data_IF_031441160329
#
_entry.id   IF_031441160329
#
_cell.length_a   1.000
_cell.length_b   1.000
_cell.length_c   1.000
_cell.angle_alpha   90.00
_cell.angle_beta   90.00
_cell.angle_gamma   90.00
#
_symmetry.space_group_name_H-M   'P 1'
#
loop_
_entity.id
_entity.type
_entity.pdbx_description
1 polymer ?
#
# COMPACT_ATOMS: atom_id res chain seq x y z
N UNK A 1 -15.48 -4.18 -22.12
CA UNK A 1 -16.26 -4.49 -20.70
C UNK A 1 -16.32 -2.47 -20.26
N UNK A 2 -17.79 -2.30 -20.16
CA UNK A 2 -17.91 -0.65 -19.58
C UNK A 2 -18.34 -1.26 -18.37
N UNK A 3 -16.89 -0.34 -17.22
CA UNK A 3 -17.28 -0.43 -15.67
C UNK A 3 -18.25 0.63 -15.59
N UNK A 4 -19.26 0.23 -14.85
CA UNK A 4 -20.18 1.30 -14.18
C UNK A 4 -19.06 2.61 -13.64
N UNK A 5 -19.56 3.65 -13.25
CA UNK A 5 -19.43 4.50 -12.55
C UNK A 5 -18.50 4.45 -10.98
N UNK A 6 -19.78 3.37 -10.07
CA UNK A 6 -19.71 3.08 -9.28
C UNK A 6 -18.47 2.52 -8.94
N UNK A 7 -18.08 1.48 -9.40
CA UNK A 7 -17.22 0.05 -9.45
C UNK A 7 -15.84 1.28 -9.87
N UNK A 8 -16.35 2.08 -10.86
CA UNK A 8 -14.58 2.68 -10.83
C UNK A 8 -13.86 3.21 -9.90
N UNK A 9 -14.80 3.86 -9.07
CA UNK A 9 -15.04 4.98 -8.02
C UNK A 9 -14.43 3.64 -7.07
N UNK A 10 -15.25 3.04 -6.44
CA UNK A 10 -14.54 1.83 -5.74
C UNK A 10 -13.03 1.51 -6.25
N UNK A 11 -13.03 0.92 -7.57
CA UNK A 11 -11.78 0.99 -7.63
C UNK A 11 -10.81 1.51 -7.61
N UNK A 12 -10.49 2.97 -7.69
CA UNK A 12 -10.09 3.86 -7.34
C UNK A 12 -9.55 4.25 -6.13
N UNK A 13 -10.51 4.33 -5.28
CA UNK A 13 -10.75 4.25 -4.03
C UNK A 13 -9.79 3.45 -3.29
N UNK A 14 -10.01 1.67 -3.67
CA UNK A 14 -9.48 0.84 -3.39
C UNK A 14 -7.79 1.05 -3.36
N UNK A 15 -7.08 1.14 -4.67
CA UNK A 15 -5.89 1.29 -5.24
C UNK A 15 -5.07 2.54 -4.20
N UNK A 16 -6.11 2.90 -4.00
CA UNK A 16 -5.21 4.78 -3.33
C UNK A 16 -5.34 4.09 -1.86
N UNK A 17 -6.44 3.70 -1.66
CA UNK A 17 -6.49 3.02 0.32
C UNK A 17 -5.32 2.04 0.42
N UNK A 18 -4.74 1.22 -0.33
CA UNK A 18 -3.54 0.22 -0.34
C UNK A 18 -2.84 0.93 0.66
N UNK A 19 -2.07 2.01 -0.19
CA UNK A 19 -1.15 3.32 0.72
C UNK A 19 -1.10 3.61 2.41
N UNK A 20 -3.05 3.91 2.48
CA UNK A 20 -2.88 3.83 3.57
C UNK A 20 -2.99 3.06 4.79
N UNK A 21 -3.63 1.83 4.37
CA UNK A 21 -3.38 0.59 4.93
C UNK A 21 -1.86 -0.25 4.98
N UNK A 22 -1.21 0.60 4.42
CA UNK A 22 0.51 -0.04 4.44
C UNK A 22 1.40 0.72 5.44
N UNK A 23 0.60 1.99 5.93
CA UNK A 23 1.56 3.10 6.77
C UNK A 23 0.98 2.49 8.42
N UNK A 24 -0.38 2.87 7.97
CA UNK A 24 -1.51 2.92 9.71
C UNK A 24 -1.65 1.75 10.02
N UNK A 25 -1.89 0.33 9.08
CA UNK A 25 -2.26 -0.26 9.41
C UNK A 25 -1.34 -1.17 10.12
N UNK A 26 -0.09 -0.77 9.98
CA UNK A 26 1.62 -1.13 10.57
C UNK A 26 1.69 -0.18 11.88
N UNK A 27 1.00 0.60 12.51
CA UNK A 27 1.08 1.34 13.58
C UNK A 27 1.50 0.24 14.98
N UNK A 28 0.51 -0.57 14.86
CA UNK A 28 0.44 -1.50 16.65
C UNK A 28 1.25 -2.04 16.27
N UNK A 29 1.60 -2.75 15.06
CA UNK A 29 2.84 -4.00 15.02
C UNK A 29 4.19 -3.12 15.34
N UNK A 30 4.64 -1.97 14.92
CA UNK A 30 6.41 -1.25 15.20
C UNK A 30 6.61 -1.64 16.28
N UNK A 31 6.28 -1.99 17.87
CA UNK A 31 6.82 -2.12 19.05
C UNK A 31 7.17 -4.07 18.83
N UNK A 32 6.45 -4.43 18.46
CA UNK A 32 6.43 -5.91 17.91
C UNK A 32 8.00 -6.42 17.09
N UNK A 33 7.51 -5.21 16.04
CA UNK A 33 8.48 -5.58 15.05
C UNK A 33 9.91 -4.82 15.73
N UNK A 34 9.78 -3.99 16.35
CA UNK A 34 11.23 -2.78 17.36
C UNK A 34 12.12 -4.21 18.00
N UNK A 35 11.25 -5.05 18.75
CA UNK A 35 11.76 -6.36 19.43
C UNK A 35 11.92 -7.34 19.21
N UNK A 36 12.17 -8.26 17.90
CA UNK A 36 11.99 -8.62 17.37
C UNK A 36 13.56 -8.38 16.25
N UNK A 37 13.43 -7.52 15.47
CA UNK A 37 14.22 -6.99 14.59
C UNK A 37 15.52 -6.05 14.89
N UNK A 38 15.09 -5.31 15.80
CA UNK A 38 15.56 -3.95 16.82
C UNK A 38 16.14 -3.86 18.20
N UNK A 39 16.13 -5.31 19.14
CA UNK A 39 16.15 -5.13 20.33
C UNK A 39 16.69 -4.04 20.73
N UNK A 40 18.12 -3.83 20.32
CA UNK A 40 19.24 -2.83 20.82
C UNK A 40 18.78 -1.31 20.80
N UNK A 41 17.46 -1.15 19.50
CA UNK A 41 17.77 0.06 19.06
C UNK A 41 16.85 0.30 18.64
N UNK A 42 15.38 0.48 19.77
CA UNK A 42 13.73 0.11 19.48
C UNK A 42 13.19 1.53 18.02
N UNK A 43 14.27 2.60 18.22
CA UNK A 43 13.37 3.23 17.27
C UNK A 43 13.83 3.48 16.12
N UNK A 44 14.91 2.31 15.92
CA UNK A 44 15.09 2.41 14.18
C UNK A 44 13.92 1.17 13.70
N UNK A 45 13.08 0.94 14.12
CA UNK A 45 11.70 0.67 13.65
C UNK A 45 10.87 1.22 13.07
N UNK A 46 11.09 2.86 13.30
CA UNK A 46 10.26 4.21 12.31
C UNK A 46 10.83 4.16 11.14
N UNK A 47 12.12 4.01 10.84
CA UNK A 47 12.61 3.89 9.43
C UNK A 47 12.28 2.38 8.75
N UNK A 48 11.39 1.66 9.06
CA UNK A 48 10.71 1.04 8.36
C UNK A 48 9.53 1.68 7.59
N UNK A 49 8.70 2.63 8.28
CA UNK A 49 7.69 3.38 7.68
C UNK A 49 8.60 4.47 6.69
N UNK A 50 9.67 5.31 6.98
CA UNK A 50 9.88 6.25 6.36
C UNK A 50 10.50 5.63 4.98
N UNK A 51 11.18 4.21 4.99
CA UNK A 51 11.48 3.41 3.83
C UNK A 51 10.50 3.27 2.61
N UNK A 52 9.47 2.96 3.70
CA UNK A 52 7.97 3.24 2.55
C UNK A 52 7.72 3.92 1.96
N UNK A 53 7.94 5.14 2.31
CA UNK A 53 7.53 6.65 1.89
C UNK A 53 8.48 7.16 0.98
N UNK A 54 9.72 6.85 1.16
CA UNK A 54 10.89 7.12 0.61
C UNK A 54 11.26 6.13 -1.09
N UNK A 55 10.62 4.87 -1.16
CA UNK A 55 10.21 3.83 -2.20
C UNK A 55 8.83 4.60 -2.47
N UNK A 56 7.85 5.37 -2.00
CA UNK A 56 6.75 5.29 -2.58
C UNK A 56 7.16 7.36 -3.36
N UNK A 57 7.95 7.84 -2.87
CA UNK A 57 8.18 9.19 -3.51
C UNK A 57 8.63 9.09 -4.71
N UNK A 58 10.57 7.94 -4.53
CA UNK A 58 11.03 7.77 -5.62
C UNK A 58 10.43 6.51 -7.12
N UNK A 59 8.91 5.92 -6.61
CA UNK A 59 8.39 5.07 -7.71
C UNK A 59 7.66 6.05 -7.83
N UNK A 60 6.84 7.27 -7.23
CA UNK A 60 5.84 8.37 -8.40
C UNK A 60 6.90 9.55 -9.21
N UNK A 61 8.13 9.54 -8.61
CA UNK A 61 9.09 10.07 -9.94
C UNK A 61 9.03 9.15 -11.28
N UNK A 62 9.04 7.66 -11.14
CA UNK A 62 9.57 7.02 -11.77
C UNK A 62 8.10 6.31 -12.86
N UNK A 63 7.57 6.15 -11.98
CA UNK A 63 5.94 5.35 -12.50
C UNK A 63 4.97 6.72 -13.63
N UNK A 64 5.01 8.21 -12.98
CA UNK A 64 4.27 8.96 -14.07
C UNK A 64 4.88 9.02 -15.27
N UNK A 65 6.02 8.87 -15.97
CA UNK A 65 6.52 8.94 -17.05
C UNK A 65 6.11 7.52 -17.88
N UNK A 66 6.58 6.55 -16.83
CA UNK A 66 6.37 4.98 -17.60
C UNK A 66 5.09 5.06 -17.81
N UNK A 67 3.66 5.53 -16.99
CA UNK A 67 2.64 5.44 -16.70
C UNK A 67 2.23 6.28 -18.47
N UNK A 68 3.09 6.71 -18.94
CA UNK A 68 2.52 7.81 -20.00
C UNK A 68 3.05 6.99 -21.33
N UNK A 69 4.59 6.29 -21.26
CA UNK A 69 5.10 5.61 -22.41
C UNK A 69 4.65 4.08 -22.39
N UNK A 70 4.37 3.41 -21.57
CA UNK A 70 3.90 2.16 -21.39
C UNK A 70 2.43 1.37 -21.31
N UNK A 71 1.73 2.58 -20.81
CA UNK A 71 0.68 2.73 -20.61
C UNK A 71 -0.35 1.96 -19.59
N UNK A 72 -1.84 2.29 -19.15
CA UNK A 72 -1.92 2.81 -17.73
C UNK A 72 -2.03 1.21 -16.89
N UNK A 73 -2.89 0.49 -17.64
CA UNK A 73 -2.98 -0.87 -17.42
C UNK A 73 -1.19 -2.08 -16.88
N UNK A 74 0.02 -1.56 -17.68
CA UNK A 74 1.24 -2.01 -17.08
C UNK A 74 2.00 -2.12 -15.95
N UNK A 75 1.73 -0.29 -15.60
CA UNK A 75 2.20 0.09 -14.76
C UNK A 75 1.19 -0.23 -13.22
N UNK A 76 -0.13 -0.53 -13.71
CA UNK A 76 -0.62 -0.99 -12.51
C UNK A 76 -0.75 -2.78 -12.13
N UNK A 77 -0.80 -3.32 -13.15
CA UNK A 77 0.16 -4.73 -12.73
C UNK A 77 1.10 -4.63 -12.57
N UNK A 78 2.30 -4.25 -12.66
CA UNK A 78 3.77 -4.07 -12.10
C UNK A 78 3.50 -3.94 -11.09
N UNK A 79 2.91 -1.89 -10.65
CA UNK A 79 3.40 -1.95 -8.98
C UNK A 79 2.40 -2.76 -8.63
N UNK A 80 1.31 -3.37 -8.96
CA UNK A 80 0.69 -4.22 -7.86
C UNK A 80 1.47 -5.82 -7.76
N UNK A 81 2.31 -6.26 -8.83
CA UNK A 81 3.05 -7.26 -8.54
C UNK A 81 4.16 -7.04 -7.51
N UNK A 82 4.81 -5.94 -7.76
CA UNK A 82 6.45 -5.81 -6.93
C UNK A 82 5.67 -5.40 -5.68
N UNK A 83 4.44 -4.82 -5.16
CA UNK A 83 4.01 -4.64 -4.08
C UNK A 83 3.86 -5.66 -3.27
N UNK A 84 3.27 -6.74 -3.88
CA UNK A 84 2.74 -7.92 -3.74
C UNK A 84 3.94 -9.34 -3.05
N UNK A 85 4.88 -9.09 -4.26
CA UNK A 85 5.85 -9.67 -4.09
C UNK A 85 7.22 -9.14 -2.63
N UNK A 86 6.95 -7.77 -2.61
CA UNK A 86 8.19 -7.27 -1.45
C UNK A 86 7.21 -7.21 -0.29
N UNK A 87 5.69 -7.19 0.08
CA UNK A 87 4.81 -7.77 1.39
C UNK A 87 5.14 -9.22 1.44
N UNK A 88 5.33 -10.05 0.24
CA UNK A 88 6.20 -11.36 1.31
C UNK A 88 7.16 -11.48 1.60
N UNK A 89 8.20 -10.74 1.04
CA UNK A 89 9.61 -10.33 1.30
C UNK A 89 9.35 -10.01 3.16
N UNK A 90 8.52 -8.99 3.29
CA UNK A 90 8.20 -8.20 4.51
C UNK A 90 8.10 -9.65 5.29
N UNK A 91 7.19 -10.06 5.31
CA UNK A 91 6.33 -11.09 6.06
C UNK A 91 7.95 -12.30 6.15
N UNK A 92 8.88 -12.99 5.45
CA UNK A 92 9.89 -13.47 5.51
C UNK A 92 10.84 -13.00 6.37
N UNK A 93 10.96 -11.44 6.58
CA UNK A 93 11.85 -10.46 7.13
C UNK A 93 12.58 -11.10 8.14
N UNK A 94 13.91 -11.48 8.37
CA UNK A 94 14.76 -11.52 9.91
C UNK A 94 15.20 -10.77 10.35
N UNK A 95 15.89 -9.40 9.87
CA UNK A 95 16.64 -8.31 10.32
C UNK A 95 15.77 -7.34 9.40
N UNK A 96 16.11 -6.18 10.63
CA UNK A 96 15.73 -4.99 10.01
C UNK A 96 16.06 -4.24 8.72
N UNK A 97 17.23 -4.51 8.14
CA UNK A 97 17.60 -4.86 6.85
C UNK A 97 17.02 -4.81 5.77
N UNK A 98 16.66 -6.24 5.64
CA UNK A 98 15.69 -6.71 4.84
C UNK A 98 14.46 -6.12 4.92
N UNK A 99 14.12 -5.76 6.01
CA UNK A 99 12.46 -5.20 6.11
C UNK A 99 12.72 -4.00 5.43
N UNK A 100 13.54 -3.13 5.78
CA UNK A 100 13.56 -1.87 5.42
C UNK A 100 13.87 -1.91 3.50
N UNK A 101 14.57 -2.55 3.25
CA UNK A 101 14.72 -2.70 1.61
C UNK A 101 13.65 -3.35 1.46
N UNK A 102 12.50 -4.03 1.70
CA UNK A 102 11.64 -4.49 1.08
C UNK A 102 10.46 -3.63 1.23
N UNK A 103 10.34 -2.86 2.36
CA UNK A 103 9.54 -1.48 2.40
C UNK A 103 9.63 -0.52 1.15
N UNK A 104 11.12 -0.23 1.19
CA UNK A 104 11.47 0.76 -0.28
C UNK A 104 10.35 0.17 -1.03
N UNK A 105 10.97 -1.27 -1.47
CA UNK A 105 10.66 -1.81 -2.87
C UNK A 105 9.10 -2.07 -3.13
N UNK A 106 8.55 -1.88 -1.39
CA UNK A 106 6.92 -1.98 -1.24
C UNK A 106 6.04 -0.67 -1.88
N UNK A 107 7.16 0.21 -1.20
CA UNK A 107 6.42 1.90 -1.64
C UNK A 107 6.72 2.27 -3.20
N UNK A 108 8.21 1.38 -3.79
CA UNK A 108 7.77 2.16 -4.88
C UNK A 108 6.83 0.78 -6.29
N UNK A 109 6.03 -0.26 -5.53
CA UNK A 109 5.30 -0.95 -6.38
C UNK A 109 3.77 0.00 -5.62
N UNK A 110 3.84 0.47 -4.76
CA UNK A 110 2.65 1.21 -4.34
C UNK A 110 1.74 2.64 -4.77
N UNK A 111 3.23 3.32 -5.49
CA UNK A 111 3.38 4.48 -6.37
C UNK A 111 2.61 4.18 -7.80
N UNK A 112 2.76 2.76 -8.94
CA UNK A 112 2.28 2.98 -9.80
C UNK A 112 0.85 3.01 -9.74
N UNK A 113 -0.21 2.50 -9.12
CA UNK A 113 -1.45 2.35 -8.83
C UNK A 113 -1.92 3.26 -8.58
N UNK A 114 -1.36 4.18 -7.20
CA UNK A 114 -1.98 5.23 -6.79
C UNK A 114 -1.40 6.40 -7.63
N UNK A 115 -0.79 6.84 -8.46
CA UNK A 115 -0.45 7.59 -9.72
C UNK A 115 -1.47 7.22 -11.01
N UNK A 116 -1.43 6.18 -11.47
CA UNK A 116 -2.13 5.89 -12.32
C UNK A 116 -3.95 6.47 -12.06
N UNK A 117 -4.58 6.25 -10.49
CA UNK A 117 -5.89 6.44 -10.36
C UNK A 117 -5.93 7.59 -10.49
N UNK A 118 -5.06 8.40 -9.89
CA UNK A 118 -5.14 10.01 -10.10
C UNK A 118 -5.49 10.42 -11.85
N UNK A 119 -4.50 10.05 -12.26
CA UNK A 119 -4.56 10.49 -14.12
C UNK A 119 -5.75 9.86 -14.83
N UNK A 120 -6.46 8.35 -14.40
CA UNK A 120 -7.28 7.72 -15.02
C UNK A 120 -9.06 8.70 -14.81
N UNK A 121 -8.56 9.58 -13.59
CA UNK A 121 -9.49 10.44 -13.23
C UNK A 121 -9.68 11.88 -14.26
N UNK A 122 -8.68 11.84 -14.14
CA UNK A 122 -8.31 13.80 -15.33
C UNK A 122 -8.94 12.80 -16.42
N UNK A 123 -8.41 11.64 -17.00
CA UNK A 123 -8.57 11.33 -18.49
C UNK A 123 -9.87 10.96 -18.79
N UNK A 124 -10.65 10.92 -17.71
CA UNK A 124 -11.85 9.51 -17.70
C UNK A 124 -12.86 11.00 -17.73
N UNK A 125 -12.86 12.24 -16.66
CA UNK A 125 -13.51 12.74 -16.10
C UNK A 125 -13.47 14.70 -16.28
N UNK A 126 -14.01 15.63 -16.48
CA UNK A 126 -13.58 16.81 -16.69
C UNK A 126 -14.83 17.69 -15.72
N UNK A 127 -14.23 18.74 -15.43
CA UNK A 127 -15.09 19.81 -14.68
C UNK A 127 -15.69 19.33 -13.52
N UNK A 128 -17.23 19.21 -13.20
CA UNK A 128 -17.90 19.12 -12.12
C UNK A 128 -17.40 17.63 -11.77
N UNK A 129 -17.95 16.71 -12.83
CA UNK A 129 -17.57 15.34 -12.91
C UNK A 129 -16.74 14.78 -12.11
N UNK A 130 -15.73 14.85 -12.30
CA UNK A 130 -14.14 14.74 -11.84
C UNK A 130 -14.09 15.37 -10.51
N UNK A 131 -14.17 16.86 -10.26
CA UNK A 131 -14.22 16.87 -8.78
C UNK A 131 -15.03 16.36 -8.06
N UNK A 132 -16.35 15.82 -8.25
CA UNK A 132 -17.05 14.78 -7.59
C UNK A 132 -16.17 13.74 -6.85
N UNK A 133 -15.91 13.01 -8.58
CA UNK A 133 -15.23 11.95 -8.54
C UNK A 133 -14.16 12.03 -7.40
N UNK A 134 -13.01 12.67 -7.63
CA UNK A 134 -12.26 13.07 -6.96
C UNK A 134 -12.27 12.73 -5.09
N UNK A 135 -13.64 14.09 -4.86
CA UNK A 135 -13.56 13.84 -3.37
C UNK A 135 -14.14 13.00 -2.68
N UNK A 136 -14.85 11.40 -3.57
CA UNK A 136 -15.83 10.45 -3.35
C UNK A 136 -14.09 9.89 -2.73
N UNK A 137 -13.09 9.53 -3.57
CA UNK A 137 -11.86 8.80 -3.27
C UNK A 137 -10.70 9.72 -2.10
N UNK A 138 -11.27 10.86 -2.24
CA UNK A 138 -10.51 11.26 -0.64
C UNK A 138 -11.07 11.20 0.38
N UNK A 139 -12.57 11.09 0.35
CA UNK A 139 -13.31 10.76 1.39
C UNK A 139 -12.89 9.32 2.04
N UNK A 140 -13.00 8.28 1.09
CA UNK A 140 -12.34 6.93 1.20
C UNK A 140 -10.82 6.87 1.74
N UNK A 141 -9.84 8.04 1.05
CA UNK A 141 -8.81 7.97 1.57
C UNK A 141 -8.64 8.64 2.82
N UNK A 142 -9.34 9.30 3.08
CA UNK A 142 -9.40 10.00 4.78
C UNK A 142 -9.86 9.08 5.83
N UNK A 143 -10.74 8.14 5.67
CA UNK A 143 -11.42 7.15 6.10
C UNK A 143 -10.40 6.48 6.62
N UNK A 144 -10.20 5.49 5.31
CA UNK A 144 -9.06 4.47 5.54
C UNK A 144 -7.92 4.79 6.46
N UNK A 145 -7.28 6.06 7.07
CA UNK A 145 -6.30 6.11 8.01
C UNK A 145 -6.93 6.08 9.06
N UNK A 146 -8.18 5.94 9.58
CA UNK A 146 -8.95 6.53 11.00
C UNK A 146 -9.58 4.93 11.25
N UNK A 147 -9.55 3.94 10.32
CA UNK A 147 -10.05 2.32 10.51
C UNK A 147 -8.51 1.62 10.47
N UNK A 148 -7.49 1.91 10.02
CA UNK A 148 -6.51 1.12 9.37
C UNK A 148 -5.48 0.61 10.57
N UNK A 149 -5.33 1.25 12.01
CA UNK A 149 -5.01 1.06 12.77
C UNK A 149 -5.70 -0.23 13.94
N UNK A 150 -7.04 -0.12 13.93
CA UNK A 150 -8.05 -0.85 14.02
C UNK A 150 -8.22 -2.24 14.10
N UNK A 151 -7.90 -2.01 12.62
CA UNK A 151 -7.84 -3.32 11.32
C UNK A 151 -6.03 -4.00 11.56
N UNK A 152 -5.40 -3.26 11.87
CA UNK A 152 -4.22 -4.04 12.37
C UNK A 152 -3.74 -4.15 13.81
N UNK A 153 -4.56 -3.54 14.90
CA UNK A 153 -4.38 -4.59 15.66
C UNK A 153 -5.30 -5.73 15.89
N UNK A 154 -6.61 -5.36 15.49
CA UNK A 154 -7.51 -6.59 15.45
C UNK A 154 -6.97 -7.90 15.11
N UNK A 155 -6.08 -7.86 14.04
CA UNK A 155 -5.15 -8.80 13.26
C UNK A 155 -4.39 -9.80 14.10
N UNK A 156 -3.39 -8.60 15.07
CA UNK A 156 -2.63 -9.04 15.97
C UNK A 156 -3.14 -9.93 16.99
N UNK A 157 -4.53 -9.42 17.58
CA UNK A 157 -4.99 -10.74 18.30
C UNK A 157 -5.17 -11.26 18.37
N UNK A 158 -4.90 -12.16 16.97
CA UNK A 158 -5.41 -13.59 16.35
C UNK A 158 -3.95 -14.22 15.69
N UNK A 159 -2.94 -13.39 15.36
CA UNK A 159 -1.92 -13.59 14.30
C UNK A 159 -0.88 -12.43 15.00
N UNK A 160 0.09 -13.24 14.52
CA UNK A 160 1.40 -12.49 14.88
C UNK A 160 1.21 -11.55 13.63
N UNK A 161 2.40 -10.13 14.10
CA UNK A 161 2.60 -8.55 13.40
C UNK A 161 2.73 -8.90 11.77
N UNK A 162 3.32 -10.52 11.28
CA UNK A 162 3.74 -10.88 10.07
C UNK A 162 2.25 -11.12 9.01
N UNK A 163 0.97 -11.49 9.85
CA UNK A 163 0.11 -11.64 9.50
C UNK A 163 -0.58 -10.11 8.84
N UNK A 164 -0.09 -9.32 9.52
CA UNK A 164 -0.85 -7.78 8.49
C UNK A 164 -0.16 -8.14 7.06
N UNK A 165 1.15 -8.62 6.31
CA UNK A 165 1.49 -8.43 5.17
C UNK A 165 0.58 -9.24 5.05
N UNK A 166 0.43 -10.25 5.31
CA UNK A 166 -0.71 -11.32 4.48
C UNK A 166 -1.81 -11.27 3.85
N UNK A 167 -2.54 -10.12 4.56
CA UNK A 167 -3.75 -9.57 4.41
C UNK A 167 -3.69 -8.23 3.03
N UNK A 168 -2.03 -7.67 3.38
CA UNK A 168 -2.23 -6.97 1.97
C UNK A 168 -1.48 -7.61 1.23
N UNK A 169 -1.45 -9.23 0.78
CA UNK A 169 -1.06 -9.50 -0.46
C UNK A 169 -2.24 -10.69 -0.52
N UNK A 170 -3.38 -10.61 -1.46
CA UNK A 170 -4.31 -11.46 -2.19
C UNK A 170 -3.55 -12.92 -1.73
N UNK A 171 -3.19 -13.37 -1.30
CA UNK A 171 -3.16 -14.66 -1.31
C UNK A 171 -4.08 -15.83 -0.51
N UNK A 172 -5.07 -16.66 -1.26
CA UNK A 172 -5.47 -17.36 0.18
C UNK A 172 -4.66 -18.32 0.95
N UNK A 173 -5.47 -17.93 2.61
CA UNK A 173 -5.25 -19.21 3.40
C UNK A 173 -3.90 -19.57 3.08
N UNK A 174 -2.95 -19.74 4.39
CA UNK A 174 -2.16 -20.82 4.48
C UNK A 174 -3.17 -21.32 5.46
N UNK A 175 -3.52 -22.42 5.63
CA UNK A 175 -4.09 -23.56 6.12
C UNK A 175 -3.29 -23.34 7.84
N UNK A 176 -4.41 -23.29 9.04
CA UNK A 176 -3.80 -23.81 10.08
C UNK A 176 -3.37 -25.22 10.01
N UNK A 177 -2.53 -25.92 10.53
CA UNK A 177 -2.39 -27.55 11.12
C UNK A 177 -1.60 -27.35 11.92
#
# INVERSE_FOLDING_TARGET
>A
MRISTPEFIALMAMLVATVALSIDGMLPALPHIAAQLSPESPNQAQLILSSFVVGMALGTFVMGPLSDSFGRKRIIYFGAGLYVLSATVCMMATSLETMLFARLLQGIGAAGPRVVSHVLVRDLYSGREMARISSFIMIVFALVPAMAPMLGAGVMIFFEWQAIFAVMSPRRSLRAN
#
